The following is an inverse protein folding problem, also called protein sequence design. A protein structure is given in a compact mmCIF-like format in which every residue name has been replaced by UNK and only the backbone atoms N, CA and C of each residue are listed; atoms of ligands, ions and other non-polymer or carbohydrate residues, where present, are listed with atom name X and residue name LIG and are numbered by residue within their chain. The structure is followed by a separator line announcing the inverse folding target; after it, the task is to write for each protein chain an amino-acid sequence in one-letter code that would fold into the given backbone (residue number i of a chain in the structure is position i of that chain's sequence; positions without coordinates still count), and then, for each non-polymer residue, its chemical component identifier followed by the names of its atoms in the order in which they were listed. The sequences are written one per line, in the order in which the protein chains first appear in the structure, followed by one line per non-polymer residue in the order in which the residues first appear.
data_IF_562329045122
#
_entry.id   IF_562329045122
#
_cell.length_a   1.000
_cell.length_b   1.000
_cell.length_c   1.000
_cell.angle_alpha   90.00
_cell.angle_beta   90.00
_cell.angle_gamma   90.00
#
_symmetry.space_group_name_H-M   'P 1'
#
loop_
_entity.id
_entity.type
_entity.pdbx_description
1 polymer ?
#
# COMPACT_ATOMS: atom_id res chain seq x y z
N UNK A 1 6.82 3.73 12.55
CA UNK A 1 5.79 4.66 11.71
C UNK A 1 6.33 6.07 12.42
N UNK A 2 6.12 6.99 11.48
CA UNK A 2 6.42 7.95 12.37
C UNK A 2 5.06 8.63 12.34
N UNK A 3 4.57 9.24 13.55
CA UNK A 3 3.38 10.08 14.21
C UNK A 3 3.66 11.53 14.36
N UNK A 4 2.71 12.49 14.01
CA UNK A 4 3.00 13.68 14.67
C UNK A 4 1.28 14.27 15.38
N UNK A 5 1.64 15.02 16.69
CA UNK A 5 0.52 15.65 16.94
C UNK A 5 0.79 16.87 17.45
N UNK A 6 -0.69 17.73 17.91
CA UNK A 6 -0.46 18.97 18.32
C UNK A 6 -1.13 19.24 20.07
N UNK A 7 -0.60 19.58 20.82
CA UNK A 7 -1.12 19.09 21.79
C UNK A 7 -1.25 20.90 22.57
N UNK A 8 -1.52 20.76 23.75
CA UNK A 8 -1.52 21.95 25.00
C UNK A 8 -0.73 22.01 25.96
N UNK A 9 0.58 22.22 26.41
CA UNK A 9 1.14 22.09 27.60
C UNK A 9 0.57 23.02 28.99
N UNK A 10 0.29 22.39 29.66
CA UNK A 10 0.16 23.32 30.84
C UNK A 10 1.14 23.17 32.10
N UNK A 11 2.03 24.30 32.47
CA UNK A 11 3.13 24.12 33.29
C UNK A 11 3.02 25.20 34.24
N UNK A 12 2.74 24.86 35.28
CA UNK A 12 2.05 25.98 36.56
C UNK A 12 0.65 26.13 36.25
N UNK A 13 0.18 27.91 36.25
CA UNK A 13 -0.85 28.62 35.77
C UNK A 13 -0.52 29.00 34.15
N UNK A 14 0.43 28.49 33.24
CA UNK A 14 0.84 29.22 31.89
C UNK A 14 0.59 27.97 30.92
N UNK A 15 0.07 28.24 29.61
CA UNK A 15 -0.33 27.24 28.67
C UNK A 15 0.81 27.44 27.36
N UNK A 16 1.08 27.14 26.75
CA UNK A 16 1.75 26.52 25.68
C UNK A 16 1.21 25.77 24.70
N UNK A 17 0.13 26.90 23.50
CA UNK A 17 -0.32 26.23 22.60
C UNK A 17 -0.04 25.57 21.63
N UNK A 18 -0.64 24.80 21.20
CA UNK A 18 -0.25 24.06 19.40
C UNK A 18 0.66 23.61 19.77
N UNK A 19 1.78 22.73 20.85
CA UNK A 19 2.76 21.88 20.86
C UNK A 19 2.91 21.24 19.74
N UNK A 20 3.93 21.07 18.82
CA UNK A 20 4.09 19.81 17.95
C UNK A 20 4.62 18.84 18.53
N UNK A 21 4.23 18.00 18.50
CA UNK A 21 5.32 16.71 19.35
C UNK A 21 5.10 15.45 17.68
N UNK A 22 6.35 14.77 18.15
CA UNK A 22 6.56 13.77 16.92
C UNK A 22 6.99 12.69 17.51
N UNK A 23 6.58 11.38 17.53
CA UNK A 23 6.94 10.36 17.28
C UNK A 23 6.95 9.16 16.46
N UNK A 24 8.36 8.41 16.87
CA UNK A 24 8.94 7.53 16.11
C UNK A 24 9.80 7.93 14.95
N UNK A 25 10.43 9.18 14.71
CA UNK A 25 11.44 9.74 14.24
C UNK A 25 12.71 9.19 15.01
N UNK A 26 12.64 8.22 14.64
CA UNK A 26 14.24 7.87 16.19
C UNK A 26 15.70 8.43 15.33
N UNK A 27 16.06 8.85 16.56
CA UNK A 27 17.97 9.21 16.58
C UNK A 27 18.42 8.13 16.77
N UNK A 28 19.96 8.28 17.04
CA UNK A 28 20.79 7.08 17.45
C UNK A 28 20.74 6.39 18.63
N UNK A 29 20.45 4.57 18.20
CA UNK A 29 20.18 3.56 19.57
C UNK A 29 21.04 3.94 20.73
N UNK A 30 21.64 5.15 20.73
CA UNK A 30 22.21 5.47 22.26
C UNK A 30 20.95 5.87 23.63
N UNK A 31 20.18 5.91 23.26
CA UNK A 31 18.69 6.65 24.17
C UNK A 31 17.96 5.78 24.32
N UNK A 32 18.06 4.67 23.47
CA UNK A 32 16.41 3.66 23.78
C UNK A 32 15.74 3.36 25.19
N UNK A 33 16.90 3.32 26.68
CA UNK A 33 16.14 2.95 27.15
C UNK A 33 15.51 4.45 28.87
N UNK A 34 15.74 5.53 27.36
CA UNK A 34 14.91 6.81 28.21
C UNK A 34 13.65 6.81 27.96
N UNK A 35 13.10 7.59 28.83
CA UNK A 35 11.62 7.64 29.72
C UNK A 35 11.16 8.34 27.98
N UNK A 36 11.72 9.16 27.70
CA UNK A 36 11.46 10.23 26.05
C UNK A 36 11.86 10.01 24.73
N UNK A 37 12.28 8.88 24.54
CA UNK A 37 12.96 7.75 23.65
C UNK A 37 12.10 7.74 22.56
N UNK A 38 12.17 8.25 21.48
CA UNK A 38 11.21 8.15 20.36
C UNK A 38 10.24 8.94 20.58
N UNK A 39 10.28 10.01 21.19
CA UNK A 39 9.18 11.33 20.92
C UNK A 39 10.20 12.93 21.02
N UNK A 40 9.70 13.36 20.34
CA UNK A 40 10.70 15.15 19.91
C UNK A 40 9.61 16.18 20.26
N UNK A 41 9.45 17.29 20.79
CA UNK A 41 9.52 18.23 20.64
C UNK A 41 9.87 19.32 20.32
N UNK A 42 8.98 20.30 19.65
CA UNK A 42 9.64 21.71 18.14
C UNK A 42 10.53 22.33 18.98
N UNK A 43 10.89 23.06 18.86
CA UNK A 43 12.24 23.80 19.19
C UNK A 43 11.71 25.25 20.20
N UNK A 44 10.24 26.03 19.35
CA UNK A 44 9.75 26.96 19.77
C UNK A 44 9.20 26.62 21.57
N UNK A 45 8.30 25.84 21.62
CA UNK A 45 8.39 25.18 22.80
C UNK A 45 8.60 25.53 24.14
N UNK A 46 10.03 23.95 23.86
CA UNK A 46 11.50 24.17 24.59
C UNK A 46 12.25 25.53 24.89
N UNK A 47 12.11 26.52 23.68
CA UNK A 47 12.65 27.98 24.34
C UNK A 47 11.53 28.55 25.47
N UNK A 48 10.22 28.00 25.23
CA UNK A 48 9.27 28.70 25.59
C UNK A 48 8.97 28.31 27.36
N UNK A 49 9.47 27.19 27.36
CA UNK A 49 9.76 26.30 28.83
C UNK A 49 10.76 27.25 29.42
N UNK A 50 11.99 27.09 28.83
CA UNK A 50 13.04 27.51 29.27
C UNK A 50 12.88 29.11 29.89
N UNK A 51 12.31 29.50 29.44
CA UNK A 51 11.48 31.54 29.92
C UNK A 51 11.12 30.89 30.50
N UNK A 52 10.01 29.99 31.02
CA UNK A 52 9.27 30.30 32.23
C UNK A 52 10.21 29.35 33.77
N UNK A 53 11.08 28.97 32.99
CA UNK A 53 12.13 28.39 34.71
C UNK A 53 13.18 29.39 34.57
N UNK A 54 13.39 30.04 33.62
CA UNK A 54 14.19 31.39 33.98
C UNK A 54 13.54 32.31 34.72
N UNK A 55 12.45 33.18 34.28
CA UNK A 55 11.39 34.02 35.28
C UNK A 55 11.21 33.35 36.56
N UNK A 56 11.50 31.96 37.23
CA UNK A 56 10.90 31.23 38.37
C UNK A 56 9.22 31.13 37.72
N UNK A 57 8.71 30.81 37.09
CA UNK A 57 7.28 30.46 36.91
C UNK A 57 6.98 28.87 37.87
N UNK A 58 7.95 28.46 36.77
CA UNK A 58 8.29 27.20 37.00
C UNK A 58 9.74 26.69 37.35
N UNK A 59 9.61 25.71 38.33
CA UNK A 59 10.46 24.80 38.21
C UNK A 59 11.03 24.16 37.30
N UNK A 60 12.66 23.56 37.10
CA UNK A 60 13.16 22.61 36.08
C UNK A 60 12.53 21.14 36.50
N UNK A 61 12.20 21.08 37.79
CA UNK A 61 11.68 19.67 38.28
C UNK A 61 10.48 19.95 37.75
N UNK A 62 9.57 20.64 38.13
CA UNK A 62 7.76 20.55 37.18
C UNK A 62 7.90 20.51 36.00
N UNK A 63 8.80 21.20 35.07
CA UNK A 63 8.74 21.21 33.33
C UNK A 63 9.42 19.73 33.23
N UNK A 64 10.11 19.20 34.17
CA UNK A 64 11.06 17.76 33.53
C UNK A 64 9.84 16.31 33.88
N UNK A 65 9.06 17.01 35.19
CA UNK A 65 7.98 15.58 35.58
C UNK A 65 6.89 15.97 34.55
N UNK A 66 6.18 16.97 33.77
CA UNK A 66 5.62 17.54 33.27
C UNK A 66 6.37 16.21 31.49
N UNK A 67 6.96 16.98 30.79
CA UNK A 67 7.53 16.38 30.09
C UNK A 67 7.71 14.41 30.15
N UNK A 68 7.90 14.19 31.15
CA UNK A 68 8.10 12.98 31.34
C UNK A 68 6.88 12.54 31.51
N UNK A 69 5.56 13.11 32.16
CA UNK A 69 4.25 12.60 32.12
C UNK A 69 3.87 12.05 30.77
N UNK A 70 3.74 12.91 29.95
CA UNK A 70 3.57 13.56 28.62
C UNK A 70 3.95 12.70 27.38
N UNK A 71 5.33 12.41 27.93
CA UNK A 71 5.79 11.37 27.53
C UNK A 71 5.61 9.65 27.21
N UNK A 72 5.27 9.29 28.82
CA UNK A 72 4.68 8.59 29.45
C UNK A 72 2.79 8.36 28.16
N UNK A 73 2.24 9.11 27.87
CA UNK A 73 1.50 8.94 27.87
C UNK A 73 1.02 9.01 25.92
N UNK A 74 2.10 9.88 25.82
CA UNK A 74 2.47 9.41 24.07
C UNK A 74 2.81 7.64 23.99
N UNK A 75 4.00 7.21 24.79
CA UNK A 75 4.14 6.02 24.60
C UNK A 75 3.32 5.04 24.80
N UNK A 76 2.40 5.28 25.86
CA UNK A 76 1.45 3.73 26.11
C UNK A 76 0.49 3.98 25.25
N UNK A 77 0.09 4.91 24.61
CA UNK A 77 -0.87 5.38 23.29
C UNK A 77 -0.07 4.38 22.53
N UNK A 78 1.10 4.49 22.29
CA UNK A 78 1.52 4.54 20.87
C UNK A 78 2.19 2.75 21.01
N UNK A 79 2.16 2.23 22.08
CA UNK A 79 2.46 0.96 22.42
C UNK A 79 1.21 0.09 22.23
N UNK A 80 -0.20 0.79 22.66
CA UNK A 80 -1.13 -0.04 22.31
C UNK A 80 -1.36 -0.04 21.06
N UNK A 81 -1.45 0.92 20.21
CA UNK A 81 -1.35 1.30 18.49
C UNK A 81 -0.78 -0.04 17.45
N UNK A 82 0.56 -0.07 18.00
CA UNK A 82 1.49 -0.91 18.09
C UNK A 82 1.05 -2.52 18.21
N UNK A 83 0.88 -2.64 19.04
CA UNK A 83 0.59 -4.12 20.07
C UNK A 83 -1.22 -4.22 18.71
N UNK A 84 -1.95 -3.44 18.47
CA UNK A 84 -2.98 -3.94 18.16
C UNK A 84 -2.79 -3.66 16.46
N UNK A 85 -2.04 -3.22 15.79
CA UNK A 85 -1.36 -3.00 13.97
C UNK A 85 -0.62 -4.83 14.35
N UNK A 86 0.16 -5.10 15.49
CA UNK A 86 0.87 -6.54 15.45
C UNK A 86 -0.05 -7.42 15.12
N UNK A 87 -0.66 -7.67 16.56
CA UNK A 87 -2.18 -8.42 16.32
C UNK A 87 -2.85 -8.55 15.02
N UNK A 88 -3.61 -7.30 14.45
CA UNK A 88 -4.05 -7.15 13.00
C UNK A 88 -3.11 -7.88 12.05
N UNK A 89 -2.05 -8.05 11.94
CA UNK A 89 -1.28 -8.21 11.29
C UNK A 89 -0.64 -9.94 11.70
N UNK A 90 -0.64 -10.60 12.63
CA UNK A 90 -0.73 -11.62 13.55
C UNK A 90 -2.05 -12.33 12.82
N UNK A 91 -3.14 -11.57 13.20
CA UNK A 91 -4.60 -12.64 13.00
C UNK A 91 -4.21 -12.78 11.17
N UNK A 92 -4.74 -13.49 10.84
CA UNK A 92 -4.95 -14.16 9.57
C UNK A 92 -6.22 -13.16 9.14
N UNK A 93 -5.18 -12.46 8.15
CA UNK A 93 -6.57 -11.30 7.39
C UNK A 93 -7.36 -12.44 6.82
N UNK A 94 -9.03 -12.00 7.14
CA UNK A 94 -9.98 -12.60 6.86
C UNK A 94 -9.22 -12.44 5.27
N UNK A 95 -9.21 -13.88 4.58
CA UNK A 95 -9.05 -13.70 3.61
C UNK A 95 -10.24 -13.02 2.45
N UNK A 96 -10.14 -12.27 1.97
CA UNK A 96 -10.80 -10.45 1.79
C UNK A 96 -11.91 -11.61 1.14
N UNK A 97 -13.72 -11.64 2.10
CA UNK A 97 -14.24 -12.64 1.25
C UNK A 97 -14.65 -11.81 -0.42
N UNK A 98 -14.25 -13.28 -1.42
CA UNK A 98 -13.74 -12.54 -2.45
C UNK A 98 -15.12 -11.68 -2.77
N UNK A 99 -14.25 -10.29 -2.90
CA UNK A 99 -14.78 -9.41 -3.64
C UNK A 99 -15.59 -9.48 -4.44
N UNK A 100 -16.98 -9.72 -5.14
CA UNK A 100 -17.79 -10.65 -6.39
C UNK A 100 -16.84 -9.92 -7.26
N UNK A 101 -15.96 -9.99 -7.98
CA UNK A 101 -14.96 -9.34 -8.73
C UNK A 101 -16.22 -9.26 -10.32
N UNK A 102 -16.45 -8.29 -10.21
CA UNK A 102 -17.44 -7.71 -11.60
C UNK A 102 -16.06 -7.88 -12.42
N UNK A 103 -16.21 -8.56 -13.52
CA UNK A 103 -15.59 -7.83 -14.55
C UNK A 103 -16.16 -6.53 -14.65
N UNK A 104 -14.67 -5.94 -15.55
CA UNK A 104 -15.42 -4.61 -16.23
C UNK A 104 -15.02 -4.63 -17.33
N UNK A 105 -15.16 -3.87 -17.83
CA UNK A 105 -15.36 -3.45 -19.81
C UNK A 105 -14.62 -3.43 -20.09
N UNK A 106 -13.20 -3.23 -19.68
CA UNK A 106 -11.84 -2.88 -19.95
C UNK A 106 -11.05 -4.03 -20.54
N UNK A 107 -10.36 -4.24 -21.72
CA UNK A 107 -9.47 -4.99 -22.33
C UNK A 107 -8.48 -5.65 -21.56
N UNK A 108 -8.36 -6.91 -21.28
CA UNK A 108 -6.89 -7.65 -20.76
C UNK A 108 -6.05 -7.28 -22.81
N UNK A 109 -5.06 -7.00 -22.43
CA UNK A 109 -3.78 -7.38 -23.84
C UNK A 109 -2.84 -7.98 -23.55
N UNK A 110 -2.10 -8.82 -24.40
CA UNK A 110 -0.72 -9.78 -24.53
C UNK A 110 -0.05 -8.72 -25.74
N UNK A 111 1.13 -7.73 -25.31
CA UNK A 111 1.85 -7.01 -25.81
C UNK A 111 3.43 -8.27 -26.27
N UNK A 112 4.44 -7.95 -27.09
CA UNK A 112 5.66 -8.15 -27.09
C UNK A 112 6.45 -7.82 -28.27
N UNK A 113 7.53 -7.48 -28.47
CA UNK A 113 8.66 -7.13 -29.28
C UNK A 113 8.75 -7.98 -30.75
N UNK A 114 9.47 -7.62 -31.52
CA UNK A 114 9.82 -8.31 -32.83
C UNK A 114 11.08 -9.06 -32.27
N UNK A 115 11.79 -8.70 -31.95
CA UNK A 115 13.21 -9.25 -31.19
C UNK A 115 13.27 -9.91 -30.41
N UNK A 116 12.14 -10.25 -29.62
CA UNK A 116 11.95 -11.27 -28.20
C UNK A 116 10.10 -11.15 -28.14
N UNK A 117 9.86 -12.02 -28.78
CA UNK A 117 8.14 -12.54 -29.50
C UNK A 117 8.11 -12.94 -28.16
N UNK A 118 9.10 -13.99 -26.85
CA UNK A 118 8.75 -14.75 -25.65
C UNK A 118 8.28 -13.50 -24.81
N UNK A 119 9.08 -12.74 -24.61
CA UNK A 119 8.99 -11.63 -23.22
C UNK A 119 7.29 -11.01 -24.01
N UNK A 120 6.67 -11.88 -23.12
CA UNK A 120 4.91 -10.78 -23.22
C UNK A 120 4.47 -9.96 -22.23
N UNK A 121 4.31 -8.92 -22.41
CA UNK A 121 3.45 -7.72 -20.95
C UNK A 121 2.37 -8.15 -21.49
N UNK A 122 1.58 -8.53 -20.14
CA UNK A 122 0.07 -8.61 -20.00
C UNK A 122 -0.65 -7.47 -19.30
N UNK A 123 -1.63 -6.31 -19.67
CA UNK A 123 -1.78 -5.27 -19.13
C UNK A 123 -3.27 -5.02 -19.27
N UNK A 124 -3.87 -3.85 -18.52
CA UNK A 124 -5.34 -4.19 -18.71
C UNK A 124 -5.26 -2.49 -19.42
N UNK A 125 -6.35 -2.33 -20.28
CA UNK A 125 -6.59 -0.81 -21.01
C UNK A 125 -8.13 -0.48 -21.05
N UNK A 126 -8.76 0.74 -21.22
CA UNK A 126 -10.12 0.89 -21.61
C UNK A 126 -9.83 0.90 -23.63
N UNK A 127 -8.82 1.68 -23.76
CA UNK A 127 -8.18 1.52 -25.88
C UNK A 127 -7.16 0.93 -25.36
N UNK A 128 -6.78 -0.39 -26.02
CA UNK A 128 -5.71 -1.23 -26.35
C UNK A 128 -5.03 -0.04 -27.79
N UNK A 129 -5.55 0.48 -28.20
CA UNK A 129 -4.77 1.17 -29.65
C UNK A 129 -4.29 2.32 -28.54
N UNK A 130 -4.71 3.42 -27.77
CA UNK A 130 -3.85 4.02 -27.39
C UNK A 130 -3.11 4.11 -26.04
N UNK A 131 -3.42 3.13 -25.68
CA UNK A 131 -2.19 2.18 -24.80
C UNK A 131 -0.89 2.03 -25.49
N UNK A 132 -1.37 1.28 -26.50
CA UNK A 132 -0.01 0.42 -26.91
C UNK A 132 1.01 1.48 -27.71
N UNK A 133 0.46 2.85 -28.33
CA UNK A 133 0.80 4.11 -29.16
C UNK A 133 1.67 4.92 -27.46
N UNK A 134 0.91 4.69 -26.73
CA UNK A 134 1.74 5.28 -24.98
C UNK A 134 2.81 4.69 -24.92
N UNK A 135 2.51 3.20 -24.98
CA UNK A 135 4.02 2.45 -24.23
C UNK A 135 5.28 2.91 -25.49
N UNK A 136 4.68 2.92 -26.70
CA UNK A 136 5.36 2.62 -28.02
C UNK A 136 6.60 3.95 -27.73
N UNK A 137 6.49 5.07 -27.01
CA UNK A 137 7.28 5.78 -26.83
C UNK A 137 8.13 5.75 -25.63
N UNK A 138 8.19 4.88 -24.80
CA UNK A 138 9.08 4.35 -23.73
C UNK A 138 10.01 2.96 -24.81
N UNK A 139 9.20 2.85 -25.49
CA UNK A 139 9.81 1.54 -26.00
C UNK A 139 10.91 1.68 -27.93
N UNK A 140 12.29 1.24 -27.73
CA UNK A 140 12.84 1.76 -28.96
C UNK A 140 12.32 0.58 -30.01
N UNK A 141 11.84 -0.86 -29.33
CA UNK A 141 11.31 -2.10 -30.48
C UNK A 141 9.88 -1.43 -30.52
N UNK A 142 9.66 -2.09 -32.12
CA UNK A 142 8.09 -1.75 -32.37
C UNK A 142 7.89 -2.92 -31.32
N UNK A 143 6.56 -2.13 -30.60
CA UNK A 143 5.39 -3.05 -29.89
C UNK A 143 4.42 -4.17 -30.80
N UNK A 144 3.95 -5.07 -30.59
CA UNK A 144 3.09 -6.06 -31.06
C UNK A 144 2.04 -6.65 -30.47
N UNK A 145 0.38 -6.39 -30.30
CA UNK A 145 -0.49 -7.07 -30.12
C UNK A 145 -0.27 -8.36 -30.49
N UNK A 146 -0.25 -9.14 -29.27
CA UNK A 146 -0.45 -10.75 -29.54
C UNK A 146 -1.52 -11.23 -29.45
N UNK A 147 -2.30 -10.39 -28.46
CA UNK A 147 -3.29 -11.19 -27.65
C UNK A 147 -4.68 -9.80 -27.26
N UNK A 148 -5.79 -10.27 -26.88
CA UNK A 148 -6.58 -9.37 -26.05
C UNK A 148 -8.27 -10.03 -26.14
N UNK A 149 -8.73 -10.07 -24.67
CA UNK A 149 -9.75 -10.07 -23.93
C UNK A 149 -10.55 -9.07 -23.56
N UNK A 150 -11.78 -9.20 -23.52
CA UNK A 150 -12.42 -8.72 -22.33
C UNK A 150 -12.78 -9.60 -21.12
N UNK A 151 -12.14 -8.20 -19.83
CA UNK A 151 -12.57 -9.10 -18.63
C UNK A 151 -11.79 -8.92 -17.52
N UNK A 152 -11.20 -7.42 -17.67
CA UNK A 152 -10.33 -6.35 -16.83
C UNK A 152 -9.48 -6.71 -16.00
N UNK A 153 -9.58 -6.23 -14.60
CA UNK A 153 -8.79 -6.78 -13.94
C UNK A 153 -8.96 -8.17 -13.51
N UNK A 154 -9.88 -8.39 -13.35
CA UNK A 154 -10.16 -9.87 -12.76
C UNK A 154 -9.79 -10.54 -13.72
N UNK A 155 -9.70 -10.56 -15.25
CA UNK A 155 -9.10 -11.52 -15.93
C UNK A 155 -7.22 -11.69 -16.05
N UNK A 156 -6.85 -10.12 -15.98
CA UNK A 156 -5.73 -9.93 -16.04
C UNK A 156 -5.00 -10.45 -14.89
N UNK A 157 -5.41 -10.11 -13.43
CA UNK A 157 -5.16 -10.57 -12.21
C UNK A 157 -4.88 -12.30 -11.92
N UNK A 158 -5.75 -12.76 -12.70
CA UNK A 158 -6.41 -14.52 -12.79
C UNK A 158 -4.77 -14.81 -13.90
N UNK A 159 -4.25 -14.24 -15.07
CA UNK A 159 -2.99 -14.30 -15.93
C UNK A 159 -1.84 -14.34 -15.15
N UNK A 160 -2.19 -13.10 -14.72
CA UNK A 160 -0.91 -12.29 -13.82
C UNK A 160 -0.44 -13.58 -12.99
N UNK A 161 -1.14 -13.78 -12.01
CA UNK A 161 -1.11 -15.08 -10.99
C UNK A 161 -0.80 -16.65 -11.54
N UNK A 162 -1.71 -17.02 -12.56
CA UNK A 162 -1.30 -18.14 -13.25
C UNK A 162 0.32 -18.16 -13.76
N UNK A 163 0.34 -17.25 -14.26
CA UNK A 163 1.94 -17.16 -14.90
C UNK A 163 3.21 -16.08 -13.97
N UNK A 164 2.68 -16.38 -12.73
CA UNK A 164 3.55 -15.63 -11.84
C UNK A 164 4.90 -16.52 -11.82
N UNK A 165 4.99 -17.79 -12.40
CA UNK A 165 6.19 -18.72 -12.59
C UNK A 165 7.38 -17.99 -13.16
N UNK A 166 6.73 -17.41 -14.24
CA UNK A 166 7.44 -16.96 -15.34
C UNK A 166 7.42 -15.31 -15.38
N UNK A 167 7.14 -14.88 -14.08
CA UNK A 167 7.26 -13.18 -14.46
C UNK A 167 8.47 -12.88 -13.83
N UNK A 168 9.16 -11.76 -15.08
CA UNK A 168 10.87 -11.32 -14.93
C UNK A 168 10.62 -9.98 -14.14
N UNK A 169 9.60 -9.15 -14.30
CA UNK A 169 9.36 -8.33 -14.26
C UNK A 169 8.18 -6.91 -14.28
N UNK A 170 7.61 -6.89 -13.06
CA UNK A 170 6.12 -6.23 -12.93
C UNK A 170 5.03 -6.99 -13.65
N UNK A 171 5.05 -5.93 -15.00
CA UNK A 171 3.86 -7.08 -15.87
C UNK A 171 4.55 -8.17 -16.96
N UNK A 172 5.91 -8.16 -17.09
CA UNK A 172 6.46 -8.94 -17.94
C UNK A 172 6.59 -10.48 -18.12
N UNK A 173 6.32 -11.18 -18.87
CA UNK A 173 6.53 -12.98 -18.40
C UNK A 173 7.40 -13.06 -19.73
N UNK A 174 8.66 -14.27 -19.10
CA UNK A 174 8.69 -15.17 -20.17
C UNK A 174 8.64 -16.66 -20.28
N UNK A 175 7.70 -16.19 -21.41
CA UNK A 175 7.84 -17.84 -22.32
C UNK A 175 8.54 -18.43 -22.84
N UNK A 176 9.77 -18.14 -23.01
CA UNK A 176 11.02 -19.39 -23.41
C UNK A 176 10.63 -20.91 -23.34
N UNK A 177 10.90 -21.48 -24.39
CA UNK A 177 10.89 -22.42 -23.98
C UNK A 177 9.08 -23.20 -24.23
N UNK A 178 8.27 -22.33 -24.36
CA UNK A 178 6.35 -22.70 -24.34
C UNK A 178 6.42 -22.06 -25.95
N UNK A 179 5.65 -23.83 -26.39
CA UNK A 179 5.69 -23.82 -27.84
C UNK A 179 4.70 -22.80 -28.28
N UNK A 180 3.83 -22.00 -27.75
CA UNK A 180 3.26 -21.25 -28.16
C UNK A 180 2.66 -20.16 -27.29
N UNK A 181 2.86 -19.41 -26.97
CA UNK A 181 2.74 -18.34 -24.98
C UNK A 181 1.42 -17.67 -25.75
N UNK A 182 1.07 -17.26 -26.80
CA UNK A 182 -0.18 -16.71 -27.13
C UNK A 182 -1.59 -17.68 -26.68
N UNK A 183 -1.00 -18.85 -27.48
CA UNK A 183 -2.42 -20.08 -27.25
C UNK A 183 -2.16 -20.60 -25.64
N UNK A 184 -1.48 -20.40 -24.75
CA UNK A 184 -1.33 -20.64 -23.47
C UNK A 184 -2.23 -19.35 -22.67
N UNK A 185 -1.66 -18.42 -23.09
CA UNK A 185 -2.82 -17.38 -22.57
C UNK A 185 -4.36 -17.16 -22.84
N UNK A 186 -4.66 -17.35 -24.39
CA UNK A 186 -5.94 -18.07 -24.93
C UNK A 186 -6.49 -18.94 -24.32
N UNK A 187 -6.38 -19.81 -23.73
CA UNK A 187 -6.33 -21.08 -23.38
C UNK A 187 -7.14 -20.74 -21.57
N UNK A 188 -5.90 -20.40 -21.11
CA UNK A 188 -6.36 -19.93 -19.68
C UNK A 188 -6.99 -18.64 -19.70
N UNK A 189 -7.08 -18.00 -20.30
CA UNK A 189 -8.56 -16.97 -20.44
C UNK A 189 -9.86 -17.59 -20.75
N UNK A 190 -10.16 -18.49 -21.83
CA UNK A 190 -11.03 -19.16 -22.27
C UNK A 190 -11.80 -20.02 -20.71
N UNK A 191 -10.24 -20.45 -20.49
CA UNK A 191 -10.91 -20.95 -19.20
C UNK A 191 -11.80 -20.54 -18.24
N UNK A 192 -10.98 -19.26 -17.84
CA UNK A 192 -11.50 -18.59 -16.42
C UNK A 192 -12.68 -18.13 -17.11
N UNK A 193 -12.80 -17.29 -18.26
CA UNK A 193 -14.24 -16.68 -18.31
C UNK A 193 -15.13 -17.52 -18.86
N UNK A 194 -15.14 -18.94 -19.12
CA UNK A 194 -16.31 -19.93 -18.72
C UNK A 194 -16.53 -19.73 -17.74
N UNK A 195 -15.80 -20.46 -16.29
CA UNK A 195 -16.73 -20.60 -15.04
C UNK A 195 -17.28 -19.28 -14.75
N UNK A 196 -16.84 -18.01 -15.20
CA UNK A 196 -17.36 -16.77 -14.56
C UNK A 196 -18.77 -16.77 -15.22
N UNK A 197 -19.01 -17.18 -16.82
CA UNK A 197 -19.98 -17.04 -17.15
C UNK A 197 -21.03 -17.75 -17.12
N UNK A 198 -20.58 -19.10 -16.52
CA UNK A 198 -21.73 -20.10 -15.75
C UNK A 198 -22.03 -19.43 -13.98
N UNK A 199 -20.53 -18.99 -13.49
CA UNK A 199 -21.31 -18.46 -12.09
C UNK A 199 -22.73 -17.44 -12.12
N UNK A 200 -22.42 -16.53 -13.48
CA UNK A 200 -23.40 -15.52 -13.56
C UNK A 200 -24.78 -15.46 -14.48
N UNK A 201 -24.77 -16.89 -15.10
CA UNK A 201 -25.78 -17.48 -15.73
C UNK A 201 -27.28 -17.86 -14.18
N UNK A 202 -26.25 -18.50 -12.93
CA UNK A 202 -26.76 -19.45 -11.65
C UNK A 202 -27.49 -18.30 -10.84
N UNK A 203 -26.90 -17.38 -10.76
CA UNK A 203 -27.08 -15.90 -10.01
C UNK A 203 -28.41 -15.52 -10.53
N UNK A 204 -28.72 -15.40 -11.55
CA UNK A 204 -29.99 -14.51 -12.49
C UNK A 204 -30.87 -15.83 -12.64
N UNK A 205 -31.30 -16.69 -12.53
CA UNK A 205 -32.75 -17.71 -12.53
C UNK A 205 -33.53 -17.23 -11.54
N UNK A 206 -34.64 -16.97 -11.75
CA UNK A 206 -35.88 -16.87 -10.66
C UNK A 206 -35.93 -17.75 -10.04
N UNK A 207 -36.13 -18.27 -8.55
CA UNK A 207 -37.09 -19.26 -8.01
C UNK A 207 -37.75 -19.86 -9.00
N UNK A 208 -38.33 -20.95 -9.21
CA UNK A 208 -39.28 -21.83 -9.46
C UNK A 208 -40.34 -21.44 -8.90
N UNK A 209 -41.68 -20.93 -9.29
CA UNK A 209 -42.90 -20.59 -8.04
C UNK A 209 -43.69 -22.08 -8.82
#
# INVERSE_FOLDING_TARGET
MAQSFTVHLNMGGHRIENVSLNWGLGGSGARRDAPSYGTDIEVPAVVEILDLIASGEISAEDARDNLKRLASVIKERMDREYDELIEAMEQPSPRSAPKQERFDDRWVYAISTDDNPDAIKIGVAKDIAQRVKSLQVGSANRLELRWSARGGYPLERHLHNHFEKVCTHGEWFNFQGVTDAVAEIDMTARHFLRRYNDAQRTETSPPAR
#
